data_IF_621556288745
#
_entry.id   IF_621556288745
#
_cell.length_a   1.000
_cell.length_b   1.000
_cell.length_c   1.000
_cell.angle_alpha   90.00
_cell.angle_beta   90.00
_cell.angle_gamma   90.00
#
_symmetry.space_group_name_H-M   'P 1'
#
loop_
_entity.id
_entity.type
_entity.pdbx_description
1 polymer ?
#
# COMPACT_ATOMS: atom_id res chain seq x y z
N UNK A 1 52.04 -27.86 45.98
CA UNK A 1 50.80 -28.16 46.30
C UNK A 1 50.14 -25.92 45.97
N UNK A 2 49.70 -25.84 45.42
CA UNK A 2 49.24 -24.27 44.85
C UNK A 2 49.57 -23.65 43.57
N UNK A 3 48.55 -23.30 42.28
CA UNK A 3 48.66 -22.79 41.26
C UNK A 3 48.69 -23.30 40.01
N UNK A 4 47.05 -23.56 40.16
CA UNK A 4 46.04 -23.13 39.41
C UNK A 4 46.33 -22.34 38.15
N UNK A 5 46.85 -22.80 36.83
CA UNK A 5 47.09 -21.58 35.68
C UNK A 5 45.66 -21.37 34.79
N UNK A 6 45.18 -20.17 34.36
CA UNK A 6 44.54 -20.09 32.81
C UNK A 6 43.32 -20.59 32.95
N UNK A 7 42.10 -19.92 33.03
CA UNK A 7 40.54 -19.57 32.90
C UNK A 7 40.80 -19.13 31.21
N UNK A 8 40.38 -20.40 30.51
CA UNK A 8 39.85 -20.45 28.98
C UNK A 8 38.42 -19.77 29.25
N UNK A 9 38.21 -18.98 28.58
CA UNK A 9 36.88 -18.08 28.10
C UNK A 9 36.49 -18.54 26.85
N UNK A 10 35.96 -19.53 26.58
CA UNK A 10 35.41 -19.73 25.31
C UNK A 10 33.74 -18.96 24.91
N UNK A 11 34.08 -17.92 24.22
CA UNK A 11 32.85 -16.79 23.85
C UNK A 11 32.12 -17.94 22.53
N UNK A 12 30.89 -18.26 23.32
CA UNK A 12 29.31 -18.72 22.65
C UNK A 12 29.09 -17.10 21.39
N UNK A 13 28.93 -18.22 20.43
CA UNK A 13 29.14 -17.06 19.19
C UNK A 13 27.47 -17.92 19.30
N UNK A 14 26.45 -16.50 19.43
CA UNK A 14 25.02 -16.90 19.04
C UNK A 14 24.29 -16.50 17.62
N UNK A 15 24.27 -17.73 16.63
CA UNK A 15 24.20 -17.57 15.52
C UNK A 15 22.71 -16.72 15.52
N UNK A 16 22.70 -15.62 14.91
CA UNK A 16 21.09 -14.84 14.71
C UNK A 16 20.21 -15.44 13.55
N UNK A 17 19.33 -16.21 13.60
CA UNK A 17 18.61 -16.58 12.20
C UNK A 17 17.42 -15.51 11.87
N UNK A 18 18.20 -14.88 11.07
CA UNK A 18 17.50 -13.51 10.72
C UNK A 18 15.89 -14.66 9.77
N UNK A 19 14.76 -14.50 10.36
CA UNK A 19 13.62 -14.82 9.79
C UNK A 19 13.04 -13.77 8.98
N UNK A 20 13.27 -13.97 7.77
CA UNK A 20 12.64 -12.60 6.74
C UNK A 20 11.49 -13.09 6.74
N UNK A 21 10.21 -12.95 7.25
CA UNK A 21 8.79 -13.52 6.95
C UNK A 21 8.40 -12.57 5.69
N UNK A 22 8.27 -13.46 4.52
CA UNK A 22 7.75 -13.15 3.13
C UNK A 22 6.06 -12.20 3.77
N UNK A 23 5.37 -11.89 4.06
CA UNK A 23 4.54 -11.22 4.11
C UNK A 23 4.67 -10.84 2.48
N UNK A 24 3.54 -11.14 1.75
CA UNK A 24 2.92 -10.72 0.58
C UNK A 24 3.23 -9.13 0.38
N UNK A 25 4.35 -8.79 0.51
CA UNK A 25 4.61 -7.06 0.49
C UNK A 25 4.06 -6.41 -0.82
N UNK A 26 2.89 -5.53 -0.80
CA UNK A 26 2.39 -4.65 -2.31
C UNK A 26 3.65 -3.56 -2.04
N UNK A 27 4.19 -4.00 -2.97
CA UNK A 27 4.95 -3.00 -3.86
C UNK A 27 4.25 -1.60 -3.89
N UNK A 28 5.11 -0.22 -3.50
CA UNK A 28 4.48 0.80 -3.60
C UNK A 28 4.62 1.33 -5.40
N UNK A 29 3.43 1.60 -6.30
CA UNK A 29 3.57 2.32 -7.09
C UNK A 29 2.59 3.69 -7.07
N UNK A 30 3.97 4.60 -8.64
CA UNK A 30 3.16 5.69 -8.64
C UNK A 30 1.85 5.59 -9.24
N UNK A 31 1.02 6.63 -9.15
CA UNK A 31 -0.41 7.15 -9.43
C UNK A 31 -0.55 8.58 -9.96
N UNK A 32 -1.32 8.96 -10.53
CA UNK A 32 -1.34 10.55 -10.69
C UNK A 32 -3.16 10.79 -9.38
N UNK A 33 -3.06 11.89 -8.89
CA UNK A 33 -4.12 11.87 -8.16
C UNK A 33 -5.31 12.64 -8.75
N UNK A 34 -5.33 12.72 -10.13
CA UNK A 34 -6.56 12.20 -10.98
C UNK A 34 -7.34 11.08 -11.36
N UNK A 35 -6.09 9.98 -11.11
CA UNK A 35 -6.59 8.46 -10.97
C UNK A 35 -6.79 8.35 -10.00
N UNK A 36 -6.38 8.62 -8.66
CA UNK A 36 -6.73 8.81 -7.50
C UNK A 36 -8.62 9.27 -7.07
N UNK A 37 -8.81 10.04 -7.46
CA UNK A 37 -9.85 11.01 -7.67
C UNK A 37 -11.07 10.28 -7.91
N UNK A 38 -10.50 9.62 -9.49
CA UNK A 38 -11.35 8.73 -10.23
C UNK A 38 -12.10 7.31 -9.26
N UNK A 39 -11.15 7.02 -8.54
CA UNK A 39 -11.15 5.86 -7.59
C UNK A 39 -11.82 5.94 -6.50
N UNK A 40 -11.78 7.01 -6.09
CA UNK A 40 -12.64 7.91 -4.71
C UNK A 40 -14.25 8.80 -5.20
N UNK A 41 -14.58 8.49 -6.18
CA UNK A 41 -16.26 8.95 -7.07
C UNK A 41 -17.51 9.02 -5.65
N UNK A 42 -16.92 8.11 -4.83
CA UNK A 42 -17.96 7.96 -3.59
C UNK A 42 -17.84 8.99 -2.62
N UNK A 43 -16.50 9.13 -2.40
CA UNK A 43 -15.75 9.79 -1.23
C UNK A 43 -16.22 11.44 -2.10
N UNK A 44 -17.41 12.25 -1.89
CA UNK A 44 -17.96 13.96 -2.30
C UNK A 44 -17.14 15.03 -1.41
N UNK A 45 -16.56 14.33 0.03
CA UNK A 45 -16.13 15.79 0.93
C UNK A 45 -14.78 15.49 0.62
N UNK A 46 -14.18 13.95 0.48
CA UNK A 46 -12.70 13.91 0.24
C UNK A 46 -12.27 14.70 -0.86
N UNK A 47 -12.89 14.06 -2.60
CA UNK A 47 -12.89 15.07 -3.48
C UNK A 47 -12.79 16.23 -3.44
N UNK A 48 -14.04 17.60 -2.84
CA UNK A 48 -14.69 18.58 -2.08
C UNK A 48 -12.86 19.45 -1.71
N UNK A 49 -12.90 18.73 -0.71
CA UNK A 49 -11.06 19.20 0.07
C UNK A 49 -10.00 19.24 -0.82
N UNK A 50 -9.58 17.68 -1.56
CA UNK A 50 -8.48 17.86 -2.42
C UNK A 50 -8.75 18.91 -3.77
N UNK A 51 -9.78 18.90 -4.31
CA UNK A 51 -9.58 20.29 -5.24
C UNK A 51 -9.72 21.88 -5.01
N UNK A 52 -10.27 21.76 -3.38
CA UNK A 52 -9.96 23.03 -2.57
C UNK A 52 -8.61 23.14 -2.44
N UNK A 53 -7.83 22.33 -2.26
CA UNK A 53 -6.25 22.54 -1.79
C UNK A 53 -5.58 22.56 -3.32
N UNK A 54 -5.94 21.96 -3.80
CA UNK A 54 -5.57 21.90 -5.70
C UNK A 54 -5.50 23.34 -6.43
N UNK A 55 -7.13 23.92 -5.93
CA UNK A 55 -7.05 25.65 -6.42
C UNK A 55 -6.26 26.52 -5.70
N UNK A 56 -6.15 26.02 -3.92
CA UNK A 56 -4.73 27.27 -3.15
C UNK A 56 -3.78 27.02 -3.64
N UNK A 57 -3.36 25.95 -4.33
CA UNK A 57 -1.83 25.70 -4.72
C UNK A 57 -1.43 26.12 -5.97
N UNK A 58 -2.91 26.29 -6.77
CA UNK A 58 -2.44 26.58 -8.72
C UNK A 58 -1.57 25.53 -9.13
N UNK A 59 -2.60 24.13 -8.36
CA UNK A 59 -2.39 23.11 -8.76
C UNK A 59 -2.97 22.11 -10.07
N UNK A 60 -2.71 21.61 -10.68
CA UNK A 60 -3.71 20.19 -11.35
C UNK A 60 -3.26 18.82 -10.60
N UNK A 61 -4.65 18.50 -11.07
CA UNK A 61 -4.00 17.02 -10.13
C UNK A 61 -3.03 15.82 -11.19
N UNK A 62 -3.24 16.11 -12.38
CA UNK A 62 -2.34 15.47 -13.30
C UNK A 62 -0.61 15.47 -13.22
N UNK A 63 -0.80 16.62 -12.28
CA UNK A 63 0.83 17.39 -12.17
C UNK A 63 0.83 16.72 -10.89
N UNK A 64 0.19 15.79 -10.12
CA UNK A 64 0.73 15.65 -8.63
C UNK A 64 0.63 14.76 -8.61
N UNK A 65 1.86 13.65 -7.93
CA UNK A 65 1.98 12.18 -8.00
C UNK A 65 1.88 11.83 -6.63
N UNK A 66 0.70 10.63 -6.38
CA UNK A 66 0.59 10.01 -5.05
C UNK A 66 1.53 8.51 -5.83
N UNK A 67 1.21 8.05 -4.11
CA UNK A 67 1.63 6.68 -4.07
C UNK A 67 0.46 5.64 -3.55
N UNK A 68 0.65 4.54 -4.63
CA UNK A 68 -0.63 3.38 -3.77
C UNK A 68 -0.09 2.00 -4.34
N UNK A 69 -0.25 1.00 -3.24
CA UNK A 69 -0.30 0.10 -2.96
C UNK A 69 -0.55 -0.91 -4.22
N UNK A 70 0.46 -1.56 -5.14
CA UNK A 70 0.18 -1.87 -6.73
C UNK A 70 0.26 -3.82 -6.31
N UNK A 71 -0.98 -3.68 -7.02
CA UNK A 71 -1.65 -5.11 -6.95
C UNK A 71 0.40 -5.83 -7.98
N UNK A 72 0.87 -7.09 -7.42
CA UNK A 72 1.81 -7.62 -7.90
C UNK A 72 1.51 -8.09 -9.31
N UNK A 73 2.78 -8.87 -10.07
CA UNK A 73 2.48 -8.81 -11.30
C UNK A 73 1.87 -10.59 -11.65
N UNK A 74 1.79 -11.24 -10.56
CA UNK A 74 0.67 -12.45 -10.43
C UNK A 74 -0.63 -12.21 -10.26
N UNK A 75 -0.98 -11.18 -10.13
CA UNK A 75 -2.54 -10.62 -10.58
C UNK A 75 -2.90 -10.76 -12.06
N UNK A 76 -3.61 -12.03 -12.89
CA UNK A 76 -3.52 -11.72 -14.09
C UNK A 76 -4.31 -10.57 -15.04
N UNK A 77 -5.03 -10.44 -14.39
CA UNK A 77 -6.07 -8.72 -14.92
C UNK A 77 -5.75 -7.33 -14.04
N UNK A 78 -5.37 -7.76 -12.44
CA UNK A 78 -5.31 -6.80 -11.93
C UNK A 78 -3.45 -5.88 -11.38
N UNK A 79 -2.72 -6.99 -12.71
CA UNK A 79 -1.63 -7.16 -12.75
C UNK A 79 -0.95 -5.06 -12.24
N UNK A 80 -0.38 -4.92 -11.32
CA UNK A 80 -0.15 -3.54 -11.40
C UNK A 80 -1.03 -1.93 -11.42
N UNK A 81 -2.50 -2.27 -10.92
CA UNK A 81 -3.14 -1.49 -10.59
C UNK A 81 -3.14 -0.74 -8.98
N UNK A 82 -3.04 0.29 -8.82
CA UNK A 82 -2.99 0.64 -7.85
C UNK A 82 -4.14 1.39 -6.74
N UNK A 83 -4.58 0.46 -5.08
CA UNK A 83 -5.41 1.07 -4.77
C UNK A 83 -4.88 1.35 -3.05
N UNK A 84 -5.81 1.39 -2.11
CA UNK A 84 -5.45 2.43 -0.82
C UNK A 84 -4.41 1.11 -0.36
N UNK A 85 -3.35 1.78 0.75
CA UNK A 85 -3.45 3.24 0.60
C UNK A 85 -2.64 4.43 -0.46
N UNK A 86 -3.27 5.58 0.08
CA UNK A 86 -2.42 5.63 -1.13
C UNK A 86 -2.21 7.20 -0.20
N UNK A 87 -1.22 7.35 -0.48
CA UNK A 87 -0.29 8.58 0.46
C UNK A 87 -0.11 9.87 -1.31
N UNK A 88 -0.62 11.33 -1.21
CA UNK A 88 -0.46 12.40 -1.78
C UNK A 88 0.59 13.48 -1.44
N UNK A 89 1.52 13.87 -2.24
CA UNK A 89 2.45 15.04 -2.02
C UNK A 89 1.36 16.75 -3.16
N UNK A 90 0.48 17.24 -2.07
CA UNK A 90 -0.44 18.15 -2.70
C UNK A 90 0.23 19.14 -2.26
N UNK A 91 1.48 19.62 -3.08
CA UNK A 91 2.05 21.02 -3.00
C UNK A 91 3.27 21.06 -1.62
N UNK A 92 2.30 21.85 -0.72
CA UNK A 92 3.22 21.79 0.61
C UNK A 92 2.03 20.75 1.78
N UNK A 93 1.32 20.35 1.63
CA UNK A 93 0.63 19.71 2.32
C UNK A 93 0.72 18.08 1.67
N UNK A 94 0.35 17.06 3.13
CA UNK A 94 0.10 15.27 2.59
C UNK A 94 -1.35 15.00 2.42
N UNK A 95 -1.75 14.10 1.69
CA UNK A 95 -2.92 13.79 2.17
C UNK A 95 -2.27 12.09 2.21
N UNK A 96 -2.90 11.57 3.07
CA UNK A 96 -2.80 10.09 3.19
C UNK A 96 -4.21 9.58 3.34
N UNK A 97 -4.55 8.64 2.56
CA UNK A 97 -5.83 7.80 2.81
C UNK A 97 -5.65 6.43 3.01
N UNK A 98 -6.51 6.17 3.44
CA UNK A 98 -6.66 4.65 4.07
C UNK A 98 -7.93 3.82 3.33
N UNK A 99 -7.68 2.84 3.54
CA UNK A 99 -9.10 2.00 3.53
C UNK A 99 -9.42 0.42 3.30
N UNK A 100 -10.25 -0.32 3.16
CA UNK A 100 -10.35 -1.54 2.66
C UNK A 100 -10.15 -2.26 0.97
N UNK A 101 -9.27 -2.62 0.59
CA UNK A 101 -9.59 -3.40 -0.39
C UNK A 101 -10.47 -4.92 -0.71
N UNK A 102 -11.38 -4.72 -1.86
CA UNK A 102 -12.20 -6.26 -2.20
C UNK A 102 -12.28 -6.29 -3.26
N UNK A 103 -12.02 -7.58 -3.48
CA UNK A 103 -11.26 -8.25 -4.73
C UNK A 103 -12.57 -9.23 -5.55
N UNK A 104 -13.20 -8.88 -6.64
CA UNK A 104 -14.15 -10.07 -7.43
C UNK A 104 -13.54 -10.42 -8.65
N UNK A 105 -14.21 -11.56 -8.41
CA UNK A 105 -14.19 -12.46 -10.12
C UNK A 105 -15.12 -11.37 -10.83
N UNK A 106 -15.47 -12.32 -12.33
CA UNK A 106 -16.27 -11.55 -13.47
C UNK A 106 -17.36 -11.87 -13.17
N UNK A 107 -18.07 -12.49 -12.44
CA UNK A 107 -19.21 -12.98 -11.51
C UNK A 107 -19.54 -12.04 -10.53
N UNK A 108 -18.79 -11.48 -9.93
CA UNK A 108 -19.18 -10.48 -9.18
C UNK A 108 -18.76 -11.39 -7.55
N UNK A 109 -18.50 -12.09 -7.57
CA UNK A 109 -18.24 -12.93 -6.14
C UNK A 109 -16.41 -12.53 -6.08
N UNK A 110 -17.16 -12.18 -4.74
CA UNK A 110 -15.91 -11.95 -3.80
C UNK A 110 -14.91 -13.31 -3.26
N UNK A 111 -13.06 -12.84 -3.48
CA UNK A 111 -12.35 -13.42 -3.48
C UNK A 111 -11.30 -13.38 -1.78
N UNK A 112 -10.97 -14.36 -1.25
CA UNK A 112 -10.07 -14.17 -0.43
C UNK A 112 -8.38 -13.96 -1.35
N UNK A 113 -8.01 -12.31 -1.07
CA UNK A 113 -6.82 -11.94 -1.23
C UNK A 113 -5.57 -12.81 -0.90
N UNK A 114 -5.74 -13.93 -0.24
CA UNK A 114 -4.82 -14.66 0.32
C UNK A 114 -5.00 -16.15 -0.19
N UNK A 115 -5.86 -16.18 -1.79
CA UNK A 115 -6.19 -17.59 -2.09
C UNK A 115 -5.50 -17.52 -3.36
N UNK A 116 -4.35 -18.34 -3.82
CA UNK A 116 -3.80 -18.45 -5.32
C UNK A 116 -4.48 -18.40 -6.16
N UNK A 117 -6.29 -18.71 -6.13
CA UNK A 117 -6.67 -19.22 -7.19
C UNK A 117 -7.16 -17.55 -7.61
N UNK A 118 -7.11 -17.15 -6.53
CA UNK A 118 -7.67 -15.40 -6.80
C UNK A 118 -6.73 -14.27 -7.64
N UNK A 119 -5.84 -14.74 -7.74
CA UNK A 119 -4.76 -14.27 -8.58
C UNK A 119 -5.27 -14.24 -10.13
N UNK A 120 -5.70 -15.38 -10.44
CA UNK A 120 -6.12 -15.69 -12.15
C UNK A 120 -7.28 -15.38 -12.35
N UNK A 121 -8.33 -15.57 -11.04
CA UNK A 121 -9.98 -15.45 -11.35
C UNK A 121 -10.37 -13.94 -10.96
N UNK A 122 -9.47 -12.68 -10.34
CA UNK A 122 -9.65 -11.30 -10.03
C UNK A 122 -10.17 -10.68 -11.49
N UNK A 123 -11.05 -10.05 -11.56
CA UNK A 123 -11.16 -9.05 -12.30
C UNK A 123 -11.25 -7.65 -12.24
N UNK A 124 -12.07 -7.55 -11.03
CA UNK A 124 -11.97 -6.21 -10.43
C UNK A 124 -12.16 -5.77 -8.90
N UNK A 125 -11.92 -4.86 -8.27
CA UNK A 125 -11.87 -4.62 -6.84
C UNK A 125 -12.22 -3.30 -6.93
N UNK A 126 -13.13 -2.84 -5.54
CA UNK A 126 -13.19 -2.08 -4.60
C UNK A 126 -12.91 -1.41 -3.40
N UNK A 127 -13.36 -0.26 -2.94
CA UNK A 127 -12.26 0.18 -1.99
C UNK A 127 -13.95 0.71 -0.83
N UNK A 128 -13.19 0.20 0.09
CA UNK A 128 -14.41 0.59 1.32
C UNK A 128 -13.88 1.10 2.27
N UNK A 129 -14.85 1.96 3.09
CA UNK A 129 -14.06 2.25 4.65
C UNK A 129 -13.03 3.29 4.88
N UNK A 130 -13.27 3.98 3.48
CA UNK A 130 -12.07 5.16 3.02
C UNK A 130 -12.32 6.03 4.55
N UNK A 131 -11.06 6.29 4.77
CA UNK A 131 -10.79 7.37 6.03
C UNK A 131 -9.60 8.23 5.75
N UNK A 132 -9.50 9.61 6.02
CA UNK A 132 -8.28 10.30 4.88
C UNK A 132 -7.56 11.20 6.39
N UNK A 133 -6.52 11.89 6.01
CA UNK A 133 -5.92 12.75 6.60
C UNK A 133 -5.19 13.57 5.95
N UNK A 134 -4.58 14.94 6.59
CA UNK A 134 -4.28 15.90 5.97
C UNK A 134 -3.19 16.01 7.37
N UNK A 135 -1.62 16.17 6.30
CA UNK A 135 -0.65 16.32 7.29
C UNK A 135 -0.15 18.17 6.94
#
# INVERSE_FOLDING_TARGET
MHGLSTALRRALGTLAFIVIGSSAAWAPGSITLDDVIEQLQDQEKLTAEIFAELKAQNLKAEEVICVGSRFGGQWRNLGGARAVPFECEIGKKKLAIEGTVHIYDDAGKELDMNEDASFEHAAEYRQADITWKWQ
#
